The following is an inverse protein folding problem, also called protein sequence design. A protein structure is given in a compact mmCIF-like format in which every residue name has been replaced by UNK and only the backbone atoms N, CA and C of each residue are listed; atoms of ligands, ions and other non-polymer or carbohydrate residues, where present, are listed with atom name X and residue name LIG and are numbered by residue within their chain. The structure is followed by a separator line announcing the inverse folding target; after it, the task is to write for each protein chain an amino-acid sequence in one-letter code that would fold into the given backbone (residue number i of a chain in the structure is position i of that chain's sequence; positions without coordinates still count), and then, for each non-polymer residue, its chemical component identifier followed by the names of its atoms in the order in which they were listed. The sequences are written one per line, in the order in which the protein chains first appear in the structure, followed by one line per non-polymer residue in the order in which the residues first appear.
data_IF_793570107652
#
_entry.id   IF_793570107652
#
_cell.length_a   1.000
_cell.length_b   1.000
_cell.length_c   1.000
_cell.angle_alpha   90.00
_cell.angle_beta   90.00
_cell.angle_gamma   90.00
#
_symmetry.space_group_name_H-M   'P 1'
#
loop_
_entity.id
_entity.type
_entity.pdbx_description
1 polymer ?
#
# COMPACT_ATOMS: atom_id res chain seq x y z
N UNK A 1 3.19 16.86 7.10
CA UNK A 1 3.51 16.49 8.88
C UNK A 1 2.91 17.74 9.71
N UNK A 2 2.14 17.54 10.69
CA UNK A 2 1.91 18.82 11.53
C UNK A 2 3.47 19.35 12.39
N UNK A 3 4.12 18.69 12.62
CA UNK A 3 5.57 18.77 12.80
C UNK A 3 6.60 20.18 12.20
N UNK A 4 6.72 19.82 11.00
CA UNK A 4 6.83 20.69 10.16
C UNK A 4 6.47 21.45 9.58
N UNK A 5 4.41 21.69 9.57
CA UNK A 5 4.03 22.59 9.88
C UNK A 5 4.04 23.91 10.83
N UNK A 6 4.09 23.40 12.31
CA UNK A 6 4.08 23.97 13.35
C UNK A 6 5.64 25.08 13.05
N UNK A 7 6.56 24.04 12.52
CA UNK A 7 7.90 24.92 12.48
C UNK A 7 7.81 25.58 10.74
N UNK A 8 7.13 26.10 10.19
CA UNK A 8 6.94 26.56 9.21
C UNK A 8 7.26 26.29 7.88
N UNK A 9 7.42 24.83 8.27
CA UNK A 9 7.66 24.13 6.82
C UNK A 9 6.55 23.40 6.27
N UNK A 10 5.67 24.25 5.19
CA UNK A 10 4.50 23.79 4.46
C UNK A 10 4.30 23.72 3.55
N UNK A 11 3.87 22.69 2.54
CA UNK A 11 4.33 22.40 1.57
C UNK A 11 2.56 23.07 0.56
N UNK A 12 3.07 23.40 -0.59
CA UNK A 12 2.02 24.46 -1.16
C UNK A 12 1.70 23.68 -2.69
N UNK A 13 2.77 23.16 -3.45
CA UNK A 13 2.76 23.00 -4.37
C UNK A 13 1.72 22.17 -5.21
N UNK A 14 0.93 21.88 -4.09
CA UNK A 14 -0.06 19.82 -5.22
C UNK A 14 -0.55 19.60 -3.48
N UNK A 15 -0.60 18.39 -3.90
CA UNK A 15 -1.08 17.43 -2.62
C UNK A 15 -0.39 16.87 -2.18
N UNK A 16 -0.47 16.65 -0.56
CA UNK A 16 0.16 16.06 0.07
C UNK A 16 0.30 14.36 -0.32
N UNK A 17 1.53 13.94 0.21
CA UNK A 17 1.54 12.23 -0.25
C UNK A 17 1.77 12.01 -1.62
N UNK A 18 2.38 12.82 -2.52
CA UNK A 18 1.98 12.84 -3.97
C UNK A 18 3.85 12.53 -4.10
N UNK A 19 4.37 12.08 -5.20
CA UNK A 19 5.70 12.11 -5.49
C UNK A 19 6.56 14.10 -5.94
N UNK A 20 5.87 14.62 -6.15
CA UNK A 20 6.63 16.16 -5.73
C UNK A 20 6.59 16.64 -4.34
N UNK A 21 5.50 15.75 -3.63
CA UNK A 21 5.56 16.31 -1.88
C UNK A 21 7.09 15.30 -1.34
N UNK A 22 6.83 14.20 -1.53
CA UNK A 22 8.09 13.49 -0.87
C UNK A 22 9.39 13.90 -1.79
N UNK A 23 9.27 13.96 -2.51
CA UNK A 23 10.82 14.82 -3.58
C UNK A 23 10.87 15.79 -2.50
N UNK A 24 9.94 17.10 -2.29
CA UNK A 24 10.11 18.47 -1.36
C UNK A 24 10.54 17.97 -0.13
N UNK A 25 10.18 16.58 0.66
CA UNK A 25 10.68 15.93 1.93
C UNK A 25 11.91 15.90 2.12
N UNK A 26 12.19 15.08 0.42
CA UNK A 26 13.42 14.61 0.94
C UNK A 26 14.63 15.99 0.58
N UNK A 27 14.40 17.10 0.10
CA UNK A 27 15.11 18.47 0.49
C UNK A 27 15.23 18.85 1.64
N UNK A 28 14.15 18.88 2.44
CA UNK A 28 14.09 19.33 3.95
C UNK A 28 15.32 18.54 4.60
N UNK A 29 15.60 17.47 4.10
CA UNK A 29 16.31 16.11 4.85
C UNK A 29 17.77 16.38 3.98
N UNK A 30 17.83 17.13 3.28
CA UNK A 30 19.77 17.13 2.41
C UNK A 30 20.73 17.92 3.49
N UNK A 31 21.76 17.75 2.99
CA UNK A 31 22.99 17.75 3.93
C UNK A 31 22.72 19.52 3.84
N UNK A 32 22.03 20.22 2.78
CA UNK A 32 21.65 21.79 3.02
C UNK A 32 20.22 22.01 3.89
N UNK A 33 20.36 21.43 4.39
CA UNK A 33 18.86 21.51 5.55
C UNK A 33 18.44 22.91 5.99
N UNK A 34 17.20 23.39 5.52
CA UNK A 34 17.02 24.75 6.32
C UNK A 34 16.11 24.07 8.40
N UNK A 35 16.12 23.04 8.28
CA UNK A 35 15.65 22.94 9.69
C UNK A 35 17.00 23.56 10.51
N UNK A 36 16.30 23.54 11.93
CA UNK A 36 17.24 23.16 13.38
C UNK A 36 17.83 22.12 13.38
N UNK A 37 19.35 21.69 14.07
CA UNK A 37 19.65 20.25 14.60
C UNK A 37 18.86 19.65 15.07
N UNK A 38 17.98 19.84 16.22
CA UNK A 38 17.41 18.36 16.59
C UNK A 38 15.77 18.45 15.62
N UNK A 39 15.70 19.27 14.93
CA UNK A 39 14.29 18.93 13.97
C UNK A 39 14.51 17.89 12.75
N UNK A 40 16.34 18.51 12.69
CA UNK A 40 16.74 17.73 11.31
C UNK A 40 16.58 15.98 11.55
N UNK A 41 17.29 15.95 12.61
CA UNK A 41 17.84 14.54 13.51
C UNK A 41 16.29 14.00 13.52
N UNK A 42 15.04 14.50 14.19
CA UNK A 42 13.89 13.82 14.26
C UNK A 42 13.09 13.65 13.06
N UNK A 43 13.07 14.67 12.24
CA UNK A 43 12.40 14.37 10.83
C UNK A 43 13.28 13.35 9.90
N UNK A 44 14.63 13.41 10.49
CA UNK A 44 15.54 12.35 9.22
C UNK A 44 15.06 11.09 9.66
N UNK A 45 14.84 10.58 11.13
CA UNK A 45 14.47 9.02 11.47
C UNK A 45 13.48 9.49 11.16
N UNK A 46 11.98 10.15 11.08
CA UNK A 46 10.83 9.48 10.06
C UNK A 46 10.78 9.31 9.06
N UNK A 47 11.61 10.51 8.19
CA UNK A 47 11.80 9.70 6.69
C UNK A 47 12.42 8.71 6.50
N UNK A 48 13.32 7.79 7.13
CA UNK A 48 14.22 6.76 7.13
C UNK A 48 13.18 5.40 7.40
N UNK A 49 12.27 6.04 8.86
CA UNK A 49 11.04 5.11 9.29
C UNK A 49 10.41 4.89 7.50
N UNK A 50 9.60 5.92 7.08
CA UNK A 50 8.98 5.76 5.53
C UNK A 50 9.51 4.88 4.84
N UNK A 51 10.51 5.65 4.45
CA UNK A 51 11.26 4.82 3.40
C UNK A 51 11.36 3.34 3.41
N UNK A 52 11.61 2.70 4.50
CA UNK A 52 11.76 1.17 5.11
C UNK A 52 10.31 0.63 4.98
N UNK A 53 9.38 1.17 5.60
CA UNK A 53 7.81 0.72 5.25
C UNK A 53 7.50 0.69 3.67
N UNK A 54 7.27 2.21 3.28
CA UNK A 54 7.21 1.45 1.97
C UNK A 54 8.21 0.44 1.05
N UNK A 55 9.81 0.58 1.04
CA UNK A 55 10.16 -0.67 0.57
C UNK A 55 9.77 -2.20 1.11
N UNK A 56 9.31 -1.78 2.56
CA UNK A 56 8.79 -3.51 2.85
C UNK A 56 7.87 -3.69 2.36
N UNK A 57 6.45 -2.42 2.16
CA UNK A 57 5.30 -3.02 1.76
C UNK A 57 5.90 -3.33 0.03
N UNK A 58 6.49 -2.76 -0.49
CA UNK A 58 6.84 -2.96 -2.31
C UNK A 58 6.97 -4.61 -2.18
N UNK A 59 8.39 -4.64 -0.99
CA UNK A 59 9.03 -6.12 -1.29
C UNK A 59 7.84 -7.29 -1.22
N UNK A 60 6.67 -7.25 0.04
CA UNK A 60 5.56 -7.80 0.19
C UNK A 60 4.69 -7.85 -1.24
N UNK A 61 4.66 -6.94 -1.82
CA UNK A 61 3.95 -6.83 -3.33
C UNK A 61 4.34 -7.78 -4.29
N UNK A 62 5.60 -8.06 -3.89
CA UNK A 62 6.66 -8.50 -5.07
C UNK A 62 6.19 -10.30 -4.90
N UNK A 63 6.45 -10.22 -3.70
CA UNK A 63 6.49 -11.64 -2.85
C UNK A 63 4.88 -12.24 -3.03
N UNK A 64 3.97 -11.00 -3.22
CA UNK A 64 2.69 -11.36 -3.28
C UNK A 64 2.59 -12.07 -4.78
N UNK A 65 3.22 -11.16 -5.68
CA UNK A 65 3.33 -11.39 -7.33
C UNK A 65 3.45 -12.86 -7.26
N UNK A 66 4.31 -13.51 -6.56
CA UNK A 66 5.26 -14.66 -7.33
C UNK A 66 4.36 -15.56 -6.57
N UNK A 67 3.55 -15.45 -4.86
CA UNK A 67 3.11 -16.85 -4.87
C UNK A 67 1.32 -16.40 -5.91
N UNK A 68 0.66 -15.78 -6.19
CA UNK A 68 0.00 -15.58 -6.93
C UNK A 68 -0.29 -16.13 -8.17
N UNK A 69 1.30 -16.18 -9.07
CA UNK A 69 1.59 -17.13 -10.07
C UNK A 69 1.79 -18.08 -9.75
N UNK A 70 1.95 -19.14 -8.40
CA UNK A 70 1.82 -20.56 -8.14
C UNK A 70 0.48 -21.31 -9.03
N UNK A 71 0.24 -22.60 -9.44
CA UNK A 71 -0.43 -23.45 -9.69
C UNK A 71 -1.80 -23.24 -8.89
N UNK A 72 -1.73 -23.28 -7.50
CA UNK A 72 -2.58 -23.25 -6.29
C UNK A 72 -3.55 -22.12 -6.74
N UNK A 73 -2.88 -20.88 -6.68
CA UNK A 73 -3.36 -19.82 -6.82
C UNK A 73 -3.97 -19.13 -8.07
N UNK A 74 -2.89 -19.47 -8.82
CA UNK A 74 -3.01 -18.94 -10.72
C UNK A 74 -4.56 -18.55 -11.22
N UNK A 75 -5.41 -19.58 -11.60
CA UNK A 75 -6.61 -19.85 -12.01
C UNK A 75 -7.66 -19.66 -11.00
N UNK A 76 -8.08 -18.89 -9.71
CA UNK A 76 -8.52 -18.32 -9.39
C UNK A 76 -8.51 -17.29 -9.41
N UNK A 77 -7.04 -16.25 -9.38
CA UNK A 77 -6.76 -15.43 -9.25
C UNK A 77 -6.72 -14.44 -11.16
N UNK A 78 -6.13 -14.85 -11.33
CA UNK A 78 -6.49 -14.42 -13.04
C UNK A 78 -8.46 -14.81 -13.82
N UNK A 79 -8.81 -15.31 -12.81
CA UNK A 79 -10.48 -15.46 -12.94
C UNK A 79 -10.89 -14.38 -12.07
N UNK A 80 -10.43 -13.84 -11.08
CA UNK A 80 -10.83 -12.75 -10.33
C UNK A 80 -10.45 -11.07 -11.16
N UNK A 81 -9.22 -11.35 -11.78
CA UNK A 81 -8.60 -10.11 -11.95
C UNK A 81 -9.31 -9.59 -13.50
N UNK A 82 -10.31 -10.91 -14.10
CA UNK A 82 -11.32 -10.25 -15.24
C UNK A 82 -12.25 -9.24 -14.91
N UNK A 83 -12.48 -9.23 -13.52
CA UNK A 83 -13.92 -8.32 -12.99
C UNK A 83 -13.15 -6.79 -12.49
N UNK A 84 -14.13 -5.73 -13.01
CA UNK A 84 -13.76 -4.42 -13.07
C UNK A 84 -13.35 -3.95 -11.55
N UNK A 85 -12.18 -3.45 -10.76
CA UNK A 85 -11.83 -3.46 -9.71
C UNK A 85 -10.97 -4.48 -9.20
N UNK A 86 -10.91 -5.67 -9.72
CA UNK A 86 -10.18 -6.43 -9.05
C UNK A 86 -8.67 -6.48 -9.42
N UNK A 87 -8.11 -5.99 -8.36
CA UNK A 87 -6.40 -5.78 -8.80
C UNK A 87 -5.68 -7.23 -8.35
N UNK A 88 -4.50 -7.65 -8.69
CA UNK A 88 -3.49 -8.93 -8.04
C UNK A 88 -3.99 -9.40 -6.52
N UNK A 89 -3.81 -7.95 -5.75
CA UNK A 89 -4.06 -7.78 -4.12
C UNK A 89 -5.51 -8.43 -3.64
N UNK A 90 -5.79 -7.74 -4.34
CA UNK A 90 -7.80 -7.65 -3.85
C UNK A 90 -7.98 -9.40 -4.33
N UNK A 91 -7.52 -10.12 -5.31
CA UNK A 91 -7.63 -11.28 -5.59
C UNK A 91 -7.06 -12.16 -5.06
N UNK A 92 -5.68 -11.87 -4.64
CA UNK A 92 -5.26 -13.08 -3.71
C UNK A 92 -6.35 -13.18 -2.56
N UNK A 93 -6.47 -12.02 -1.94
CA UNK A 93 -6.96 -12.08 -0.26
C UNK A 93 -8.11 -12.71 -0.56
N UNK A 94 -8.99 -12.56 -1.75
CA UNK A 94 -10.10 -13.34 -2.12
C UNK A 94 -10.02 -14.77 -2.88
N UNK A 95 -8.76 -15.17 -2.96
CA UNK A 95 -8.27 -16.48 -3.28
C UNK A 95 -7.72 -16.99 -1.86
N UNK A 96 -7.28 -16.56 -1.15
CA UNK A 96 -6.76 -16.89 0.33
C UNK A 96 -7.53 -17.30 1.53
N UNK A 97 -8.68 -16.19 1.29
CA UNK A 97 -10.19 -16.42 2.34
C UNK A 97 -11.14 -17.13 1.51
N UNK A 98 -11.12 -17.95 0.53
CA UNK A 98 -12.13 -18.66 -0.04
C UNK A 98 -11.50 -19.93 0.07
N UNK A 99 -10.28 -20.04 -0.35
CA UNK A 99 -9.61 -21.61 -0.31
C UNK A 99 -10.15 -22.85 -0.99
N UNK A 100 -11.00 -23.35 -0.59
CA UNK A 100 -12.37 -24.28 -1.41
C UNK A 100 -13.42 -23.26 -1.45
N UNK A 101 -13.82 -23.30 -3.08
CA UNK A 101 -14.80 -22.38 -3.66
C UNK A 101 -16.21 -23.69 -3.41
N UNK A 102 -16.02 -25.41 -2.88
CA UNK A 102 -17.16 -25.89 -2.93
C UNK A 102 -17.62 -26.20 -1.59
N UNK A 103 -16.83 -25.05 -0.37
CA UNK A 103 -17.90 -24.78 1.01
C UNK A 103 -18.54 -24.77 0.83
N UNK A 104 -18.81 -23.47 -0.16
CA UNK A 104 -20.43 -23.37 -0.81
C UNK A 104 -21.30 -24.07 -1.66
N UNK A 105 -22.34 -24.42 -0.77
CA UNK A 105 -23.97 -25.41 -2.09
C UNK A 105 -24.22 -24.43 -2.65
N UNK A 106 -24.38 -23.17 -2.58
CA UNK A 106 -25.09 -22.04 -3.54
C UNK A 106 -24.16 -20.70 -3.94
N UNK A 107 -24.08 -20.13 -5.05
CA UNK A 107 -23.40 -18.85 -5.48
C UNK A 107 -24.04 -17.91 -4.69
N UNK A 108 -25.04 -17.95 -3.67
CA UNK A 108 -25.90 -16.61 -2.91
C UNK A 108 -25.49 -16.55 -1.23
N UNK A 109 -24.89 -17.71 -1.16
CA UNK A 109 -23.80 -18.32 0.05
C UNK A 109 -22.22 -17.38 -0.41
N UNK A 110 -21.76 -17.55 -1.07
CA UNK A 110 -20.22 -17.01 -1.84
C UNK A 110 -20.84 -15.77 -1.69
N UNK A 111 -21.33 -15.13 -2.61
CA UNK A 111 -22.04 -13.56 -2.46
C UNK A 111 -22.04 -12.98 -1.14
N UNK A 112 -23.10 -14.07 -0.45
CA UNK A 112 -23.36 -12.61 0.98
C UNK A 112 -22.04 -13.35 2.00
N UNK A 113 -21.00 -14.20 1.64
CA UNK A 113 -19.76 -14.40 2.87
C UNK A 113 -18.63 -13.26 2.23
N UNK A 114 -18.69 -12.99 1.14
CA UNK A 114 -17.89 -11.84 0.25
C UNK A 114 -18.58 -10.55 0.15
N UNK A 115 -20.06 -10.34 1.30
CA UNK A 115 -20.52 -9.28 1.49
C UNK A 115 -21.33 -8.75 0.42
N UNK A 116 -21.50 -9.14 -0.78
CA UNK A 116 -22.00 -8.67 -1.81
C UNK A 116 -23.38 -8.71 -2.06
N UNK A 117 -24.23 -9.26 -1.09
CA UNK A 117 -26.00 -9.77 -1.06
C UNK A 117 -26.50 -10.15 0.49
N UNK A 118 -26.99 -9.26 0.70
CA UNK A 118 -27.57 -9.99 2.09
C UNK A 118 -29.01 -10.82 2.39
#
# INVERSE_FOLDING_TARGET
MKFLAQRGFVYREGQNWSLKHLAWLRTLAAASTPLAREDALVFGEYLSLLDYKIGRRDELDREITTLAALPEYAPAVSWLQCFRGFQLHSAMVLATEIVDWRRFARPTQLMAYLGLVS
#
